data_IF_486386114378
#
_entry.id   IF_486386114378
#
_cell.length_a   1.000
_cell.length_b   1.000
_cell.length_c   1.000
_cell.angle_alpha   90.00
_cell.angle_beta   90.00
_cell.angle_gamma   90.00
#
_symmetry.space_group_name_H-M   'P 1'
#
loop_
_entity.id
_entity.type
_entity.pdbx_description
1 polymer ?
#
# COMPACT_ATOMS: atom_id res chain seq x y z
N UNK A 1 -38.85 29.59 -0.12
CA UNK A 1 -40.37 28.71 0.19
C UNK A 1 -41.26 28.92 -1.23
N UNK A 2 -40.89 28.58 -1.89
CA UNK A 2 -41.85 28.53 -3.36
C UNK A 2 -42.42 27.53 -3.44
N UNK A 3 -43.86 26.93 -4.00
CA UNK A 3 -44.56 26.08 -4.10
C UNK A 3 -44.06 24.86 -5.72
N UNK A 4 -44.41 23.86 -5.26
CA UNK A 4 -44.59 23.07 -6.57
C UNK A 4 -45.92 23.46 -7.55
N UNK A 5 -45.56 24.01 -8.33
CA UNK A 5 -47.52 24.21 -9.39
C UNK A 5 -47.30 22.84 -10.51
N UNK A 6 -47.91 22.10 -10.40
CA UNK A 6 -48.01 20.94 -11.63
C UNK A 6 -49.44 21.52 -11.89
N UNK A 7 -49.71 22.09 -12.93
CA UNK A 7 -51.16 22.56 -13.41
C UNK A 7 -50.77 21.59 -15.02
N UNK A 8 -51.10 20.10 -14.19
CA UNK A 8 -51.55 19.06 -15.91
C UNK A 8 -52.73 19.34 -16.51
N UNK A 9 -52.92 19.94 -17.55
CA UNK A 9 -54.02 19.54 -18.56
C UNK A 9 -53.34 18.70 -19.50
N UNK A 10 -54.56 17.52 -19.89
CA UNK A 10 -53.85 16.02 -20.61
C UNK A 10 -54.45 16.64 -21.69
N UNK A 11 -53.12 16.36 -22.82
CA UNK A 11 -53.09 16.61 -24.02
C UNK A 11 -51.50 17.04 -24.69
N UNK A 12 -50.59 16.90 -23.60
CA UNK A 12 -49.35 17.38 -24.30
C UNK A 12 -47.80 16.61 -23.74
N UNK A 13 -47.76 15.58 -23.54
CA UNK A 13 -46.24 15.43 -22.91
C UNK A 13 -45.45 15.82 -23.86
N UNK A 14 -44.79 16.94 -23.81
CA UNK A 14 -43.35 17.24 -24.13
C UNK A 14 -42.34 16.64 -23.24
N UNK A 15 -41.62 15.85 -24.07
CA UNK A 15 -40.12 15.48 -23.24
C UNK A 15 -39.44 16.82 -23.43
N UNK A 16 -39.07 16.94 -21.57
CA UNK A 16 -38.49 17.72 -22.05
C UNK A 16 -37.29 17.45 -22.87
N UNK A 17 -36.71 18.83 -23.95
CA UNK A 17 -35.52 18.40 -24.74
C UNK A 17 -34.38 18.95 -23.55
N UNK A 18 -33.73 17.97 -23.23
CA UNK A 18 -32.20 18.08 -22.56
C UNK A 18 -31.88 18.92 -23.39
N UNK A 19 -31.10 20.42 -22.66
CA UNK A 19 -30.55 21.68 -23.16
C UNK A 19 -29.37 21.00 -23.94
N UNK A 20 -28.69 21.91 -25.29
CA UNK A 20 -27.30 21.24 -25.92
C UNK A 20 -26.39 21.67 -24.87
N UNK A 21 -25.47 20.33 -24.87
CA UNK A 21 -24.46 20.34 -23.87
C UNK A 21 -23.20 21.29 -24.17
N UNK A 22 -23.33 22.29 -25.08
CA UNK A 22 -22.84 23.66 -25.03
C UNK A 22 -23.41 24.19 -24.76
N UNK A 23 -24.46 24.52 -24.10
CA UNK A 23 -24.97 25.64 -23.45
C UNK A 23 -24.73 25.80 -21.84
N UNK A 24 -24.19 24.43 -21.26
CA UNK A 24 -23.47 24.66 -20.02
C UNK A 24 -22.13 25.45 -19.94
N UNK A 25 -22.31 25.81 -18.63
CA UNK A 25 -20.96 27.06 -18.25
C UNK A 25 -20.02 25.73 -17.71
N UNK A 26 -18.95 26.02 -18.68
CA UNK A 26 -17.57 25.46 -18.54
C UNK A 26 -16.78 25.48 -17.72
N UNK A 27 -17.22 26.62 -16.35
CA UNK A 27 -16.54 27.13 -15.73
C UNK A 27 -16.91 26.55 -14.17
N UNK A 28 -18.02 25.46 -14.19
CA UNK A 28 -17.44 24.59 -12.73
C UNK A 28 -15.93 24.00 -12.71
N UNK A 29 -14.84 24.38 -12.74
CA UNK A 29 -13.50 23.90 -12.09
C UNK A 29 -14.07 22.36 -11.63
N UNK A 30 -13.93 21.15 -12.81
CA UNK A 30 -13.03 20.27 -12.40
C UNK A 30 -11.44 20.51 -11.90
N UNK A 31 -11.00 20.48 -10.96
CA UNK A 31 -9.51 20.93 -10.67
C UNK A 31 -8.80 19.76 -11.76
N UNK A 32 -7.88 20.08 -12.63
CA UNK A 32 -7.62 19.78 -13.49
C UNK A 32 -7.06 17.95 -13.13
N UNK A 33 -8.04 17.10 -14.04
CA UNK A 33 -7.78 15.69 -13.36
C UNK A 33 -6.38 15.58 -13.07
N UNK A 34 -6.00 14.56 -11.99
CA UNK A 34 -4.43 14.02 -11.47
C UNK A 34 -4.18 13.68 -12.39
N UNK A 35 -3.52 13.98 -13.60
CA UNK A 35 -2.67 13.26 -14.63
C UNK A 35 -2.16 12.60 -14.17
N UNK A 36 -2.92 11.02 -14.53
CA UNK A 36 -1.62 9.66 -13.23
C UNK A 36 -0.83 9.84 -13.38
N UNK A 37 0.05 10.05 -14.38
CA UNK A 37 1.97 10.70 -14.70
C UNK A 37 2.22 10.81 -13.41
N UNK A 38 1.81 12.02 -12.43
CA UNK A 38 2.12 12.96 -11.86
C UNK A 38 2.60 12.75 -10.30
N UNK A 39 2.17 10.79 -10.09
CA UNK A 39 2.69 10.47 -9.13
C UNK A 39 4.07 9.22 -9.11
N UNK A 40 5.30 10.32 -8.18
CA UNK A 40 6.72 9.14 -8.55
C UNK A 40 5.93 8.09 -7.44
N UNK A 41 5.91 6.61 -8.19
CA UNK A 41 5.86 5.44 -7.06
C UNK A 41 6.44 5.07 -6.17
N UNK A 42 8.24 5.61 -6.96
CA UNK A 42 9.07 5.60 -5.80
C UNK A 42 8.89 6.58 -4.42
N UNK A 43 8.51 7.57 -4.93
CA UNK A 43 8.30 8.85 -3.72
C UNK A 43 7.25 8.26 -2.69
N UNK A 44 6.27 8.16 -3.41
CA UNK A 44 4.95 7.07 -2.43
C UNK A 44 5.28 5.78 -1.63
N UNK A 45 5.92 5.21 -2.27
CA UNK A 45 6.58 4.19 -1.78
C UNK A 45 7.31 4.23 -0.37
N UNK A 46 8.40 5.21 -0.44
CA UNK A 46 9.27 5.96 0.62
C UNK A 46 8.32 6.78 1.81
N UNK A 47 7.31 7.66 1.11
CA UNK A 47 6.02 8.22 2.39
C UNK A 47 5.70 6.82 2.81
N UNK A 48 4.90 5.75 2.07
CA UNK A 48 4.70 4.36 2.84
C UNK A 48 5.03 4.26 3.85
N UNK A 49 6.38 3.67 3.26
CA UNK A 49 7.71 3.72 4.65
C UNK A 49 7.71 3.97 5.95
N UNK A 50 7.78 5.45 5.79
CA UNK A 50 7.84 6.22 6.60
C UNK A 50 6.57 6.49 7.60
N UNK A 51 5.77 6.49 6.74
CA UNK A 51 3.88 6.30 7.93
C UNK A 51 4.27 5.30 8.93
N UNK A 52 4.71 4.13 7.81
CA UNK A 52 4.52 2.79 8.50
C UNK A 52 5.44 2.89 9.95
N UNK A 53 6.85 3.32 9.50
CA UNK A 53 7.81 3.50 10.66
C UNK A 53 7.44 4.56 12.30
N UNK A 54 6.72 5.39 11.63
CA UNK A 54 5.90 6.71 12.63
C UNK A 54 5.17 5.79 13.25
N UNK A 55 4.10 4.89 12.59
CA UNK A 55 2.79 4.69 12.87
C UNK A 55 3.40 3.56 13.75
N UNK A 56 4.26 2.45 13.86
CA UNK A 56 5.38 1.64 14.29
C UNK A 56 5.73 2.08 15.45
N UNK A 57 6.61 3.36 15.78
CA UNK A 57 7.17 3.69 16.45
C UNK A 57 5.92 4.56 17.59
N UNK A 58 4.73 5.17 16.94
CA UNK A 58 3.74 6.05 17.57
C UNK A 58 2.88 5.20 18.95
N UNK A 59 2.66 4.17 18.11
CA UNK A 59 1.42 3.32 18.76
C UNK A 59 2.43 2.35 20.09
N UNK A 60 2.22 2.52 21.28
CA UNK A 60 3.09 1.92 22.60
C UNK A 60 2.86 0.27 22.66
N UNK A 61 1.78 0.10 22.57
CA UNK A 61 1.29 -1.71 22.41
C UNK A 61 1.88 -1.82 20.83
N UNK A 62 2.87 -3.39 21.36
CA UNK A 62 3.67 -3.68 19.69
C UNK A 62 3.16 -4.86 19.95
N UNK A 63 2.57 -5.18 20.26
CA UNK A 63 1.75 -6.88 20.62
C UNK A 63 1.15 -6.95 18.54
N UNK A 64 1.01 -6.11 17.97
CA UNK A 64 0.24 -5.83 16.38
C UNK A 64 1.21 -6.31 15.81
N UNK A 65 2.42 -5.71 16.33
CA UNK A 65 3.77 -6.06 14.86
C UNK A 65 4.07 -7.42 14.33
N UNK A 66 3.86 -8.51 15.11
CA UNK A 66 3.80 -9.89 14.77
C UNK A 66 2.55 -10.51 13.78
N UNK A 67 1.84 -10.01 14.57
CA UNK A 67 0.69 -10.40 13.43
C UNK A 67 0.54 -9.80 11.66
N UNK A 68 0.92 -8.38 12.00
CA UNK A 68 1.06 -7.78 11.35
C UNK A 68 2.20 -7.77 9.56
N UNK A 69 3.40 -8.44 10.43
CA UNK A 69 4.69 -9.80 9.66
C UNK A 69 3.93 -10.32 9.04
N UNK A 70 3.52 -11.44 9.88
CA UNK A 70 2.81 -12.87 9.70
C UNK A 70 1.81 -12.91 8.15
N UNK A 71 0.73 -11.77 8.25
CA UNK A 71 -0.17 -11.22 7.22
C UNK A 71 0.39 -10.82 5.88
N UNK A 72 1.36 -10.05 6.36
CA UNK A 72 2.55 -9.57 5.17
C UNK A 72 3.43 -10.57 4.47
N UNK A 73 3.77 -11.52 5.21
CA UNK A 73 4.48 -12.66 4.51
C UNK A 73 3.19 -13.74 3.57
N UNK A 74 2.01 -13.62 4.29
CA UNK A 74 1.15 -14.43 3.53
C UNK A 74 1.18 -13.80 2.05
N UNK A 75 1.01 -12.48 1.90
CA UNK A 75 0.68 -11.59 1.17
C UNK A 75 1.51 -11.53 0.20
N UNK A 76 2.77 -11.79 0.59
CA UNK A 76 4.39 -12.05 -0.37
C UNK A 76 4.55 -13.58 -0.68
N UNK A 77 3.68 -14.56 -0.81
CA UNK A 77 3.71 -15.68 -1.15
C UNK A 77 2.68 -15.55 -1.79
N UNK A 78 1.54 -15.11 -1.85
CA UNK A 78 0.18 -15.12 -2.68
C UNK A 78 0.35 -13.84 -3.87
N UNK A 79 1.30 -13.25 -3.78
CA UNK A 79 1.77 -11.81 -4.93
C UNK A 79 2.42 -12.55 -6.25
N UNK A 80 1.43 -13.79 -6.57
CA UNK A 80 2.41 -14.12 -8.12
C UNK A 80 1.98 -12.92 -8.80
N UNK A 81 3.20 -12.74 -9.85
CA UNK A 81 2.73 -11.69 -11.19
C UNK A 81 3.03 -10.48 -11.16
N UNK A 82 2.84 -9.79 -10.08
CA UNK A 82 3.47 -8.67 -9.66
C UNK A 82 5.06 -8.10 -8.76
N UNK A 83 5.84 -7.81 -9.58
CA UNK A 83 7.40 -7.95 -9.15
C UNK A 83 7.64 -6.52 -8.30
N UNK A 84 7.23 -5.69 -8.55
CA UNK A 84 7.31 -4.10 -8.06
C UNK A 84 6.69 -3.95 -6.34
N UNK A 85 5.34 -4.45 -6.64
CA UNK A 85 4.91 -5.00 -5.60
C UNK A 85 5.34 -5.13 -4.65
N UNK A 86 5.72 -6.76 -4.68
CA UNK A 86 6.65 -7.92 -3.98
C UNK A 86 7.93 -7.44 -3.63
N UNK A 87 8.64 -6.27 -4.52
CA UNK A 87 9.87 -5.61 -3.67
C UNK A 87 9.38 -4.35 -2.72
N UNK A 88 7.94 -3.94 -2.92
CA UNK A 88 7.93 -3.09 -1.81
C UNK A 88 7.04 -3.43 -0.43
N UNK A 89 6.67 -4.96 -0.36
CA UNK A 89 6.22 -5.46 0.41
C UNK A 89 7.49 -6.13 1.40
N UNK A 90 8.45 -6.66 0.64
CA UNK A 90 9.74 -7.16 1.39
C UNK A 90 10.41 -5.65 1.84
N UNK A 91 10.78 -4.28 1.58
CA UNK A 91 11.29 -3.29 2.18
C UNK A 91 9.67 -3.13 3.57
N UNK A 92 8.76 -3.07 3.18
CA UNK A 92 7.43 -3.01 4.01
C UNK A 92 7.91 -3.98 5.20
N UNK A 93 7.83 -4.94 5.27
CA UNK A 93 8.63 -6.07 6.46
C UNK A 93 9.56 -6.11 6.96
N UNK A 94 10.77 -5.79 6.15
CA UNK A 94 12.05 -5.33 7.17
C UNK A 94 11.77 -4.29 8.03
N UNK A 95 10.77 -3.40 7.64
CA UNK A 95 10.84 -1.67 8.08
C UNK A 95 9.72 -2.61 9.52
N UNK A 96 9.30 -3.46 9.35
CA UNK A 96 8.16 -3.79 10.50
C UNK A 96 9.09 -4.87 11.76
N UNK A 97 9.59 -5.80 10.51
CA UNK A 97 10.70 -6.67 11.52
C UNK A 97 11.54 -6.23 12.61
N UNK A 98 12.27 -4.79 11.82
CA UNK A 98 13.51 -4.04 12.52
C UNK A 98 12.82 -3.47 13.68
N UNK A 99 10.79 -2.84 13.79
CA UNK A 99 10.79 -2.83 14.71
C UNK A 99 10.07 -3.53 15.86
N UNK A 100 9.99 -4.66 15.78
CA UNK A 100 9.41 -5.68 16.34
C UNK A 100 10.08 -6.22 17.75
N UNK A 101 9.44 -6.05 19.04
CA UNK A 101 10.39 -6.35 20.34
C UNK A 101 10.61 -7.62 19.95
N UNK A 102 9.86 -8.83 19.43
CA UNK A 102 9.74 -9.96 19.55
C UNK A 102 10.87 -10.69 18.81
N UNK A 103 12.23 -11.05 19.27
CA UNK A 103 13.61 -11.42 18.76
C UNK A 103 13.39 -12.95 18.24
N UNK A 104 12.89 -13.35 18.97
CA UNK A 104 12.75 -14.98 18.51
C UNK A 104 11.81 -14.89 17.14
N UNK A 105 10.61 -14.09 17.04
CA UNK A 105 9.48 -14.60 15.96
C UNK A 105 10.02 -13.21 14.87
N UNK A 106 11.21 -12.64 15.11
CA UNK A 106 11.72 -12.15 13.73
C UNK A 106 12.56 -12.83 13.66
N UNK A 107 13.72 -14.04 14.20
CA UNK A 107 14.19 -15.42 13.87
C UNK A 107 14.08 -16.07 12.80
N UNK A 108 12.97 -16.58 13.73
CA UNK A 108 11.75 -17.15 12.86
C UNK A 108 10.82 -16.73 11.39
N UNK A 109 10.65 -15.61 11.35
CA UNK A 109 10.36 -14.83 10.17
C UNK A 109 11.46 -14.73 9.20
N UNK A 110 12.37 -14.39 9.57
CA UNK A 110 14.08 -14.26 8.80
C UNK A 110 14.18 -15.75 8.10
N UNK A 111 13.49 -16.42 8.76
CA UNK A 111 14.27 -18.19 8.28
C UNK A 111 12.70 -18.96 7.37
N UNK A 112 11.82 -18.00 8.01
CA UNK A 112 10.80 -18.44 6.66
C UNK A 112 11.11 -17.70 5.36
N UNK A 113 11.48 -16.52 5.50
CA UNK A 113 11.57 -15.92 4.00
C UNK A 113 12.61 -16.39 3.19
N UNK A 114 13.77 -16.76 4.03
CA UNK A 114 14.93 -17.87 3.02
C UNK A 114 14.83 -19.33 2.91
N UNK A 115 13.70 -19.81 3.37
CA UNK A 115 13.10 -21.37 3.11
C UNK A 115 12.40 -20.81 2.39
N UNK A 116 11.52 -19.87 1.72
CA UNK A 116 10.34 -19.83 0.66
C UNK A 116 10.24 -18.80 -0.38
N UNK A 117 11.78 -18.09 -0.16
CA UNK A 117 12.51 -17.62 -1.61
C UNK A 117 12.60 -17.97 -2.53
N UNK A 118 12.56 -17.69 -3.68
CA UNK A 118 12.41 -18.20 -4.85
C UNK A 118 13.96 -17.41 -5.65
N UNK A 119 14.84 -18.07 -5.00
CA UNK A 119 16.24 -17.29 -5.41
C UNK A 119 16.57 -16.89 -6.76
N UNK A 120 15.64 -18.02 -8.00
CA UNK A 120 15.41 -17.55 -9.38
C UNK A 120 15.75 -16.74 -9.94
N UNK A 121 14.69 -15.82 -9.48
CA UNK A 121 14.26 -14.24 -9.59
C UNK A 121 15.31 -13.33 -9.02
N UNK A 122 15.37 -12.62 -9.59
CA UNK A 122 16.44 -10.97 -9.65
C UNK A 122 16.00 -10.12 -8.97
N UNK A 123 14.75 -9.83 -8.95
CA UNK A 123 13.89 -8.99 -8.18
C UNK A 123 13.65 -9.57 -6.77
N UNK A 124 13.20 -10.90 -6.58
CA UNK A 124 13.04 -11.66 -5.19
C UNK A 124 14.19 -11.43 -4.20
N UNK A 125 15.31 -11.71 -4.85
CA UNK A 125 16.77 -11.82 -4.44
C UNK A 125 17.11 -10.17 -3.78
N UNK A 126 16.76 -8.85 -4.40
CA UNK A 126 16.80 -7.75 -4.22
C UNK A 126 16.06 -7.73 -2.89
N UNK A 127 14.37 -7.85 -2.97
CA UNK A 127 13.75 -7.78 -2.48
C UNK A 127 14.23 -8.27 -1.00
N UNK A 128 14.64 -9.62 -0.80
CA UNK A 128 15.27 -9.93 0.58
C UNK A 128 16.24 -9.68 0.71
N UNK A 129 17.28 -9.11 0.06
CA UNK A 129 18.66 -8.57 0.49
C UNK A 129 18.22 -7.32 1.40
N UNK A 130 17.11 -6.10 0.68
CA UNK A 130 16.67 -5.34 1.40
C UNK A 130 15.74 -5.03 2.34
N UNK A 131 15.42 -6.69 2.54
CA UNK A 131 14.63 -6.47 3.41
C UNK A 131 15.44 -7.24 5.29
N UNK A 132 16.53 -7.97 5.03
CA UNK A 132 17.32 -8.09 5.57
C UNK A 132 18.50 -7.05 6.28
N UNK A 133 18.88 -5.95 5.28
CA UNK A 133 19.47 -5.11 5.30
C UNK A 133 18.63 -3.77 6.39
N UNK A 134 17.57 -3.61 6.07
CA UNK A 134 16.33 -2.71 7.20
C UNK A 134 16.34 -3.50 8.02
N UNK A 135 16.23 -4.93 8.70
CA UNK A 135 15.74 -5.63 9.84
C UNK A 135 17.12 -5.30 10.56
N UNK A 136 18.30 -5.91 9.97
CA UNK A 136 19.95 -5.68 10.55
C UNK A 136 20.20 -4.49 11.26
N UNK A 137 19.17 -3.07 10.87
CA UNK A 137 19.35 -2.02 11.72
C UNK A 137 19.30 -1.81 13.22
N UNK A 138 19.04 -2.87 13.49
CA UNK A 138 17.77 -2.61 14.93
C UNK A 138 17.87 -4.40 15.29
N UNK A 139 18.02 -5.47 14.45
CA UNK A 139 18.08 -7.03 15.24
C UNK A 139 19.26 -7.40 14.51
N UNK A 140 20.92 -6.36 14.78
CA UNK A 140 21.99 -6.95 13.86
C UNK A 140 21.73 -8.53 14.34
N UNK A 141 22.01 -9.22 15.23
CA UNK A 141 22.60 -10.49 15.86
C UNK A 141 21.65 -11.82 14.95
N UNK A 142 20.15 -11.27 15.25
CA UNK A 142 19.14 -12.65 14.81
C UNK A 142 19.56 -12.46 13.38
N UNK A 143 19.83 -10.85 12.82
CA UNK A 143 19.71 -10.93 11.17
C UNK A 143 21.15 -11.90 11.08
N UNK A 144 22.08 -11.55 11.21
CA UNK A 144 23.19 -12.45 11.28
C UNK A 144 23.43 -14.24 11.49
N UNK A 145 22.70 -14.48 12.58
CA UNK A 145 22.13 -15.99 12.74
C UNK A 145 21.62 -16.23 11.69
N UNK A 146 21.14 -16.34 10.88
CA UNK A 146 20.01 -16.81 10.03
C UNK A 146 20.94 -16.52 8.68
N UNK A 147 22.51 -15.98 8.37
CA UNK A 147 22.89 -15.70 7.37
C UNK A 147 24.32 -16.35 7.66
N UNK A 148 24.49 -16.94 8.49
CA UNK A 148 25.54 -18.06 8.72
C UNK A 148 25.23 -19.11 8.70
#
# INVERSE_FOLDING_TARGET
MGFMGWDLSPGEFSIPTFPDPSEFPKSRFFPPENTEDSLDQQEWEEKLLQFLRESLSSIPDKSWICPLVSETFRQLRDADGFPAEKNFLYRYMGTALGLCPGKEQVRKQLQELLENARYQEETEREGLASCFGICAQNHLEETLEKLE
#
